data_IF_271345266760
#
_entry.id   IF_271345266760
#
_cell.length_a   1.000
_cell.length_b   1.000
_cell.length_c   1.000
_cell.angle_alpha   90.00
_cell.angle_beta   90.00
_cell.angle_gamma   90.00
#
_symmetry.space_group_name_H-M   'P 1'
#
loop_
_entity.id
_entity.type
_entity.pdbx_description
1 polymer ?
#
# COMPACT_ATOMS: atom_id res chain seq x y z
N UNK A 1 -3.09 -23.30 2.52
CA UNK A 1 -4.51 -22.96 2.68
C UNK A 1 -5.11 -22.95 3.96
N UNK A 2 -5.64 -22.32 4.58
CA UNK A 2 -6.61 -22.65 6.09
C UNK A 2 -7.88 -22.56 5.52
N UNK A 3 -8.52 -23.21 5.87
CA UNK A 3 -9.80 -23.63 5.62
C UNK A 3 -10.44 -22.25 6.96
N UNK A 4 -10.81 -21.05 7.11
CA UNK A 4 -11.81 -20.74 8.23
C UNK A 4 -12.54 -21.31 8.99
N UNK A 5 -13.18 -22.08 8.42
CA UNK A 5 -14.43 -23.14 8.80
C UNK A 5 -13.81 -24.11 9.54
N UNK A 6 -12.74 -24.90 9.63
CA UNK A 6 -12.87 -25.71 9.94
C UNK A 6 -11.21 -25.96 11.02
N UNK A 7 -10.74 -24.78 10.62
CA UNK A 7 -9.16 -24.59 11.22
C UNK A 7 -8.01 -25.57 10.71
N UNK A 8 -8.99 -25.72 9.46
CA UNK A 8 -7.32 -27.00 9.04
C UNK A 8 -6.73 -26.63 7.90
N UNK A 9 -5.41 -26.14 8.25
CA UNK A 9 -4.35 -26.12 7.12
C UNK A 9 -3.90 -27.25 6.43
N UNK A 10 -4.12 -27.00 4.93
CA UNK A 10 -3.67 -27.72 3.81
C UNK A 10 -2.73 -27.16 2.72
N UNK A 11 -1.28 -28.29 2.93
CA UNK A 11 -0.23 -28.08 2.08
C UNK A 11 -0.52 -27.75 0.71
N UNK A 12 -0.47 -26.89 -0.36
CA UNK A 12 -0.74 -26.46 -1.99
C UNK A 12 0.78 -27.42 -2.19
N UNK A 13 1.73 -27.06 -1.66
CA UNK A 13 3.43 -27.63 -2.29
C UNK A 13 4.30 -27.17 -1.07
N UNK A 14 5.23 -28.15 -1.49
CA UNK A 14 6.15 -27.64 -0.75
C UNK A 14 7.94 -27.52 -1.90
N UNK A 15 8.42 -27.12 -1.68
CA UNK A 15 9.68 -26.60 -2.43
C UNK A 15 10.96 -26.63 -1.62
N UNK A 16 12.01 -27.75 -1.62
CA UNK A 16 13.35 -27.85 -1.00
C UNK A 16 14.21 -27.22 -2.38
N UNK A 17 15.29 -27.13 -2.12
CA UNK A 17 16.48 -27.23 -3.61
C UNK A 17 16.53 -27.82 -4.41
N UNK A 18 16.27 -29.73 -3.93
CA UNK A 18 16.54 -30.64 -4.66
C UNK A 18 14.54 -31.44 -5.19
N UNK A 19 13.79 -30.57 -4.75
CA UNK A 19 12.64 -31.41 -5.31
C UNK A 19 11.54 -30.01 -4.46
N UNK A 20 9.98 -30.57 -5.44
CA UNK A 20 9.13 -29.74 -5.14
C UNK A 20 7.93 -30.98 -4.88
N UNK A 21 7.15 -30.89 -4.08
CA UNK A 21 5.82 -31.68 -3.71
C UNK A 21 4.89 -31.11 -3.89
N UNK A 22 3.77 -31.49 -4.07
CA UNK A 22 2.42 -31.12 -4.48
C UNK A 22 1.34 -31.88 -3.28
N UNK A 23 0.42 -31.24 -2.55
CA UNK A 23 -0.48 -31.49 -1.60
C UNK A 23 -1.81 -31.88 -2.63
N UNK A 24 -2.57 -32.99 -1.64
CA UNK A 24 -3.90 -33.35 -2.46
C UNK A 24 -4.30 -32.93 -3.46
N UNK A 25 -4.68 -31.42 -2.99
CA UNK A 25 -5.86 -30.59 -3.69
C UNK A 25 -5.17 -30.55 -5.13
N UNK A 26 -4.22 -30.01 -5.48
CA UNK A 26 -3.37 -29.80 -6.92
C UNK A 26 -2.59 -31.28 -7.63
N UNK A 27 -2.57 -32.31 -6.54
CA UNK A 27 -1.00 -33.03 -7.08
C UNK A 27 -1.58 -34.01 -8.38
N UNK A 28 -3.07 -34.45 -8.68
CA UNK A 28 -3.10 -34.94 -9.86
C UNK A 28 -3.17 -33.96 -11.17
N UNK A 29 -2.86 -32.77 -10.81
CA UNK A 29 -2.63 -31.54 -11.97
C UNK A 29 -1.46 -30.94 -11.87
N UNK A 30 -1.21 -31.34 -11.05
CA UNK A 30 0.80 -30.39 -11.23
C UNK A 30 1.99 -31.54 -11.33
N UNK A 31 1.69 -32.60 -10.34
CA UNK A 31 2.73 -33.75 -10.44
C UNK A 31 3.67 -33.94 -11.79
N UNK A 32 2.40 -33.95 -12.98
CA UNK A 32 3.30 -33.81 -14.35
C UNK A 32 4.16 -33.23 -14.13
N UNK A 33 4.30 -31.74 -13.90
CA UNK A 33 4.94 -30.79 -14.48
C UNK A 33 6.14 -30.79 -13.35
N UNK A 34 6.54 -31.66 -12.62
CA UNK A 34 7.80 -31.60 -11.07
C UNK A 34 9.30 -31.25 -11.59
N UNK A 35 9.21 -32.19 -12.83
CA UNK A 35 11.02 -32.41 -13.18
C UNK A 35 11.04 -31.17 -14.74
N UNK A 36 9.44 -30.18 -14.51
CA UNK A 36 10.08 -29.50 -16.01
C UNK A 36 10.09 -27.84 -15.29
N UNK A 37 9.95 -27.82 -14.05
CA UNK A 37 10.20 -26.56 -12.85
C UNK A 37 12.09 -26.39 -12.89
N UNK A 38 12.18 -25.24 -13.41
CA UNK A 38 13.65 -25.11 -13.12
C UNK A 38 13.80 -24.35 -12.08
N UNK A 39 14.99 -25.49 -11.41
CA UNK A 39 15.90 -24.56 -9.67
C UNK A 39 15.68 -23.44 -9.50
N UNK A 40 15.75 -22.38 -10.01
CA UNK A 40 15.91 -20.87 -10.19
C UNK A 40 14.39 -20.79 -10.07
N UNK A 41 13.42 -20.76 -10.75
CA UNK A 41 12.20 -20.32 -11.18
C UNK A 41 10.87 -20.33 -9.70
N UNK A 42 10.72 -19.69 -9.41
CA UNK A 42 9.71 -19.74 -8.59
C UNK A 42 8.51 -20.82 -8.91
N UNK A 43 8.27 -21.59 -7.86
CA UNK A 43 6.67 -22.37 -8.41
C UNK A 43 5.49 -21.35 -8.42
N UNK A 44 5.37 -20.44 -8.14
CA UNK A 44 3.95 -19.80 -8.23
C UNK A 44 4.49 -18.95 -9.68
N UNK A 45 5.68 -18.24 -9.64
CA UNK A 45 5.75 -17.80 -11.58
C UNK A 45 5.23 -19.03 -12.59
N UNK A 46 5.84 -20.38 -12.11
CA UNK A 46 5.54 -21.41 -13.50
C UNK A 46 4.56 -21.34 -13.70
N UNK A 47 3.72 -22.10 -12.63
CA UNK A 47 2.53 -22.40 -12.72
C UNK A 47 1.20 -21.34 -13.03
N UNK A 48 1.17 -20.13 -12.68
CA UNK A 48 0.87 -18.85 -13.30
C UNK A 48 0.46 -18.88 -14.59
N UNK A 49 1.52 -18.97 -15.60
CA UNK A 49 1.64 -19.47 -16.82
C UNK A 49 0.82 -20.67 -17.30
N UNK A 50 0.74 -21.56 -16.82
CA UNK A 50 -0.11 -22.64 -17.20
C UNK A 50 -1.98 -22.57 -17.16
N UNK A 51 -2.39 -23.71 -18.03
CA UNK A 51 -4.04 -23.26 -18.02
C UNK A 51 -4.28 -24.66 -17.05
N UNK A 52 -4.42 -24.14 -15.99
CA UNK A 52 -4.92 -25.71 -15.12
C UNK A 52 -6.03 -25.78 -14.64
N UNK A 53 -6.89 -26.38 -13.93
CA UNK A 53 -8.47 -26.38 -13.82
C UNK A 53 -8.64 -25.14 -11.97
N UNK A 54 -7.46 -25.91 -11.84
CA UNK A 54 -6.88 -25.62 -9.98
C UNK A 54 -6.68 -24.10 -10.21
N UNK A 55 -7.82 -23.14 -9.92
CA UNK A 55 -6.98 -21.54 -10.16
C UNK A 55 -6.23 -20.96 -8.61
N UNK A 56 -5.82 -21.82 -8.24
CA UNK A 56 -5.24 -21.40 -6.85
C UNK A 56 -3.61 -21.12 -7.23
N UNK A 57 -2.98 -21.02 -7.68
CA UNK A 57 -1.73 -20.41 -8.08
C UNK A 57 -1.71 -19.26 -9.05
N UNK A 58 -2.67 -18.97 -10.08
CA UNK A 58 -2.89 -17.71 -10.26
C UNK A 58 -3.62 -16.82 -9.32
N UNK A 59 -4.36 -17.48 -8.37
CA UNK A 59 -4.68 -16.64 -7.26
C UNK A 59 -4.07 -16.12 -6.65
N UNK A 60 -3.00 -16.61 -6.10
CA UNK A 60 -1.96 -16.23 -5.28
C UNK A 60 -0.97 -15.60 -5.72
N UNK A 61 -0.52 -15.77 -6.95
CA UNK A 61 -0.05 -15.35 -7.80
C UNK A 61 -0.43 -13.76 -7.99
N UNK A 62 -1.48 -13.55 -8.39
CA UNK A 62 -2.38 -11.93 -8.83
C UNK A 62 -2.30 -11.37 -7.07
N UNK A 63 -2.49 -12.11 -6.10
CA UNK A 63 -2.58 -11.18 -4.80
C UNK A 63 -1.25 -10.57 -4.79
N UNK A 64 -0.33 -11.52 -4.82
CA UNK A 64 1.41 -11.36 -4.40
C UNK A 64 1.12 -9.57 -5.79
N UNK A 65 1.29 -9.86 -7.18
CA UNK A 65 1.65 -9.17 -7.85
C UNK A 65 0.68 -7.47 -7.65
N UNK A 66 -0.47 -7.70 -6.65
CA UNK A 66 -1.22 -6.67 -6.45
C UNK A 66 -0.92 -5.57 -5.51
N UNK A 67 0.10 -6.79 -4.81
CA UNK A 67 0.41 -5.70 -3.28
C UNK A 67 1.36 -4.55 -3.80
N UNK A 68 1.03 -3.69 -3.46
CA UNK A 68 1.83 -2.15 -3.86
C UNK A 68 3.22 -2.45 -2.27
N UNK A 69 4.20 -2.46 -2.99
CA UNK A 69 5.44 -2.36 -2.01
C UNK A 69 5.64 -0.69 -1.92
N UNK A 70 5.92 0.20 -0.95
CA UNK A 70 6.41 1.34 -0.47
C UNK A 70 7.83 1.06 0.23
N UNK A 71 8.63 1.56 -0.38
CA UNK A 71 10.03 0.76 -0.17
C UNK A 71 9.98 2.45 1.61
N UNK A 72 11.10 2.52 2.28
CA UNK A 72 11.60 3.40 3.24
C UNK A 72 11.65 4.67 2.89
N UNK A 73 12.53 4.73 1.92
CA UNK A 73 12.58 5.91 1.58
C UNK A 73 12.09 6.54 0.26
N UNK A 74 10.71 6.90 -0.05
CA UNK A 74 9.62 7.07 -0.87
C UNK A 74 9.53 8.51 -1.28
N UNK A 75 9.97 9.40 -0.61
CA UNK A 75 9.88 10.49 -0.22
C UNK A 75 10.15 11.60 -1.59
N UNK A 76 10.46 11.17 -2.44
CA UNK A 76 11.13 11.40 -3.74
C UNK A 76 10.53 10.81 -4.81
N UNK A 77 9.18 9.83 -4.58
CA UNK A 77 8.44 10.23 -5.47
C UNK A 77 7.02 10.88 -6.30
N UNK A 78 8.24 12.08 -6.66
CA UNK A 78 7.74 12.66 -7.87
C UNK A 78 6.37 12.46 -9.11
N UNK A 79 6.85 11.22 -9.62
CA UNK A 79 5.83 10.68 -10.20
C UNK A 79 4.41 10.35 -9.68
N UNK A 80 4.48 9.30 -8.30
CA UNK A 80 3.53 9.34 -7.37
C UNK A 80 2.52 10.67 -7.51
N UNK A 81 2.88 11.68 -7.13
CA UNK A 81 2.59 13.02 -6.87
C UNK A 81 2.00 13.65 -8.27
N UNK A 82 2.80 14.00 -9.20
CA UNK A 82 1.97 14.26 -10.75
C UNK A 82 1.24 12.93 -11.41
N UNK A 83 0.98 11.98 -10.36
CA UNK A 83 0.06 11.07 -11.56
C UNK A 83 -1.37 10.92 -10.69
N UNK A 84 -1.59 11.36 -9.89
CA UNK A 84 -2.29 11.10 -8.34
C UNK A 84 -2.87 11.79 -7.46
N UNK A 85 -1.61 13.00 -6.99
CA UNK A 85 -2.20 14.00 -6.19
C UNK A 85 -3.58 15.19 -6.71
N UNK A 86 -3.53 15.36 -8.00
CA UNK A 86 -4.59 16.07 -8.72
C UNK A 86 -6.09 14.89 -8.32
N UNK A 87 -5.98 13.88 -9.08
CA UNK A 87 -6.90 13.31 -8.71
C UNK A 87 -7.77 13.33 -7.03
N UNK A 88 -6.65 13.01 -5.86
CA UNK A 88 -7.01 13.44 -4.81
C UNK A 88 -7.38 14.49 -3.70
N UNK A 89 -6.72 15.88 -4.90
CA UNK A 89 -7.41 17.31 -4.61
C UNK A 89 -8.73 16.99 -5.25
N UNK A 90 -9.39 17.18 -6.14
CA UNK A 90 -10.64 17.15 -6.71
C UNK A 90 -11.79 16.46 -6.33
N UNK A 91 -11.14 15.14 -5.58
CA UNK A 91 -12.06 13.84 -5.58
C UNK A 91 -12.51 13.81 -3.30
N UNK A 92 -10.89 14.05 -3.30
CA UNK A 92 -11.05 13.63 -1.58
C UNK A 92 -10.48 14.90 -1.14
N UNK A 93 -10.52 16.06 -1.43
CA UNK A 93 -9.82 17.26 -0.56
C UNK A 93 -9.69 17.54 0.76
N UNK A 94 -11.36 16.78 1.32
CA UNK A 94 -11.79 16.78 3.07
C UNK A 94 -11.04 16.74 3.60
N UNK A 95 -10.67 15.08 3.10
CA UNK A 95 -10.09 14.09 3.81
C UNK A 95 -8.61 14.18 3.87
N UNK A 96 -8.03 14.80 2.74
CA UNK A 96 -6.53 14.79 2.84
C UNK A 96 -6.27 16.18 3.27
N UNK A 97 -7.18 17.43 3.55
CA UNK A 97 -6.87 17.91 4.22
C UNK A 97 -6.82 17.96 5.76
N UNK A 98 -8.21 17.27 6.27
CA UNK A 98 -7.96 16.55 7.81
C UNK A 98 -6.50 16.22 7.99
N UNK A 99 -6.39 15.09 6.65
CA UNK A 99 -5.29 14.55 7.57
C UNK A 99 -3.65 15.27 7.38
N UNK A 100 -3.90 16.59 6.62
CA UNK A 100 -2.90 17.22 6.41
C UNK A 100 -2.27 18.09 8.17
N UNK A 101 -3.90 18.62 7.96
CA UNK A 101 -4.26 19.40 9.41
C UNK A 101 -3.57 18.53 10.88
N UNK A 102 -3.96 17.41 10.83
CA UNK A 102 -3.48 16.71 11.74
C UNK A 102 -2.01 16.60 12.05
N UNK A 103 -1.37 16.87 10.97
CA UNK A 103 0.51 16.62 11.13
C UNK A 103 0.66 18.20 11.11
N UNK A 104 0.13 19.33 10.63
CA UNK A 104 0.55 20.44 10.71
C UNK A 104 -0.59 20.84 10.43
N UNK A 105 -0.88 22.32 11.76
CA UNK A 105 -1.84 22.58 11.74
C UNK A 105 -1.93 24.10 10.78
N UNK A 106 -0.95 24.29 10.47
CA UNK A 106 -0.50 25.59 10.01
C UNK A 106 -0.95 25.24 8.60
N UNK A 107 -1.29 24.43 7.75
CA UNK A 107 -1.46 23.58 6.18
C UNK A 107 -3.09 23.77 6.82
N UNK A 108 -4.33 24.67 5.79
CA UNK A 108 -4.89 24.76 5.85
C UNK A 108 -5.86 24.48 4.44
N UNK A 109 -5.28 24.53 3.39
CA UNK A 109 -5.40 23.56 1.93
C UNK A 109 -4.70 23.59 0.89
N UNK A 110 -4.84 22.77 0.51
CA UNK A 110 -4.13 22.53 -0.57
C UNK A 110 -4.67 22.52 -2.71
N UNK A 111 -3.75 22.79 -3.48
CA UNK A 111 -4.21 23.11 -4.56
C UNK A 111 -3.33 22.87 -5.43
N UNK A 112 -3.24 22.61 -7.28
CA UNK A 112 -2.69 22.74 -8.37
C UNK A 112 -2.87 23.24 -9.01
N UNK A 113 -1.80 23.62 -10.13
CA UNK A 113 -1.86 24.59 -11.22
C UNK A 113 -1.00 23.47 -12.31
N UNK A 114 -2.36 23.15 -13.50
CA UNK A 114 -1.58 22.57 -14.23
C UNK A 114 -1.81 22.90 -15.45
N UNK A 115 -1.94 24.37 -15.76
CA UNK A 115 -1.32 25.03 -17.21
C UNK A 115 -0.34 25.34 -17.56
N UNK A 116 0.82 24.85 -16.77
CA UNK A 116 2.42 24.18 -17.53
C UNK A 116 2.26 23.01 -17.81
N UNK A 117 3.51 22.69 -18.61
CA UNK A 117 3.40 20.64 -19.03
C UNK A 117 3.67 19.98 -17.65
N UNK A 118 4.19 20.91 -16.52
CA UNK A 118 4.66 20.05 -15.23
C UNK A 118 3.52 20.81 -14.26
N UNK A 119 2.45 19.60 -13.63
CA UNK A 119 2.11 20.06 -12.49
C UNK A 119 2.72 20.60 -11.39
N UNK A 120 2.48 22.37 -11.14
CA UNK A 120 2.42 22.52 -9.13
C UNK A 120 1.87 22.62 -8.34
N UNK A 121 2.16 22.03 -6.74
CA UNK A 121 1.31 21.75 -6.13
C UNK A 121 1.87 23.32 -5.25
N UNK A 122 0.50 23.21 -4.58
CA UNK A 122 0.89 24.21 -3.41
C UNK A 122 0.03 23.77 -1.84
N UNK A 123 0.85 24.49 -0.77
CA UNK A 123 0.17 24.10 0.24
C UNK A 123 -0.41 25.07 0.62
N UNK A 124 -1.48 25.87 1.58
CA UNK A 124 -2.19 26.92 2.09
C UNK A 124 -2.11 27.19 3.53
N UNK A 125 -1.33 28.15 4.04
CA UNK A 125 -0.95 28.63 5.25
C UNK A 125 -1.89 29.47 5.59
N UNK A 126 -1.98 29.19 7.30
CA UNK A 126 -2.42 30.86 7.76
C UNK A 126 -1.28 31.55 8.82
N UNK A 127 -1.05 32.43 8.21
CA UNK A 127 0.05 33.28 8.99
C UNK A 127 -0.16 34.16 10.32
N UNK A 128 0.56 34.65 11.12
CA UNK A 128 0.23 35.48 12.19
C UNK A 128 -0.90 36.06 12.41
N UNK A 129 -1.13 37.13 11.35
CA UNK A 129 -2.02 38.26 10.77
C UNK A 129 -3.59 37.45 10.46
N UNK A 130 -3.59 36.19 10.55
CA UNK A 130 -4.10 35.42 9.56
C UNK A 130 -5.07 35.80 8.19
N UNK A 131 -3.29 36.14 7.47
CA UNK A 131 -2.96 36.37 5.85
C UNK A 131 -2.75 34.71 5.57
N UNK A 132 -3.34 34.39 4.62
CA UNK A 132 -3.22 33.35 3.54
C UNK A 132 -2.01 33.09 2.58
N UNK A 133 -0.98 32.43 3.03
CA UNK A 133 0.13 32.64 1.60
C UNK A 133 0.17 30.98 1.14
N UNK A 134 0.55 30.74 -0.09
CA UNK A 134 0.51 29.85 -0.66
C UNK A 134 2.45 29.12 -0.35
N UNK A 135 2.72 28.37 -0.21
CA UNK A 135 4.05 27.61 -0.40
C UNK A 135 3.79 26.22 -1.49
N UNK A 136 4.92 26.55 -2.37
CA UNK A 136 5.74 25.31 -3.41
C UNK A 136 5.50 24.00 -2.03
N UNK A 137 4.84 23.05 -3.13
CA UNK A 137 4.77 21.79 -2.54
C UNK A 137 6.22 21.40 -1.81
N UNK A 138 7.19 21.39 -2.81
CA UNK A 138 8.52 20.93 -2.52
C UNK A 138 9.39 21.42 -1.51
N UNK A 139 8.86 22.89 -0.91
CA UNK A 139 9.62 23.57 0.07
C UNK A 139 8.86 23.18 1.40
N UNK A 140 8.09 22.44 1.51
CA UNK A 140 7.62 21.46 2.78
C UNK A 140 8.34 20.81 3.28
N UNK A 141 8.02 20.08 4.64
CA UNK A 141 8.97 19.23 5.00
C UNK A 141 8.65 17.86 4.25
N UNK A 142 10.21 17.30 4.84
CA UNK A 142 10.33 15.94 4.24
C UNK A 142 9.20 15.05 4.29
N UNK A 143 8.56 14.85 5.95
CA UNK A 143 7.93 14.58 6.61
C UNK A 143 5.95 15.01 5.48
N UNK A 144 5.78 16.00 5.47
CA UNK A 144 4.66 16.48 4.98
C UNK A 144 4.27 16.10 3.83
N UNK A 145 5.60 15.91 2.65
CA UNK A 145 5.84 15.29 1.51
C UNK A 145 5.64 13.40 1.30
N UNK A 146 5.98 13.04 2.33
CA UNK A 146 5.86 11.87 3.00
C UNK A 146 4.47 11.10 3.15
N UNK A 147 3.49 12.42 3.93
CA UNK A 147 2.48 11.49 4.28
C UNK A 147 1.35 12.10 3.01
N UNK A 148 1.23 13.01 2.41
CA UNK A 148 0.41 13.25 1.18
C UNK A 148 0.80 11.93 0.60
N UNK A 149 2.20 11.49 0.07
CA UNK A 149 2.40 10.22 -0.45
C UNK A 149 1.52 9.25 -0.08
N UNK A 150 2.37 8.63 1.05
CA UNK A 150 1.37 7.62 1.65
C UNK A 150 -0.20 7.82 1.96
N UNK A 151 -0.95 8.95 2.18
CA UNK A 151 -2.14 9.07 1.88
C UNK A 151 -2.61 8.43 0.50
N UNK A 152 -1.94 8.82 -0.82
CA UNK A 152 -2.24 8.86 -2.03
C UNK A 152 -1.89 7.17 -2.05
N UNK A 153 -0.74 6.41 -1.73
CA UNK A 153 -0.91 5.03 -1.83
C UNK A 153 -2.05 4.12 -0.68
N UNK A 154 -2.49 5.01 0.05
CA UNK A 154 -3.75 4.28 0.96
C UNK A 154 -4.80 4.34 0.03
N UNK A 155 -5.24 5.28 -0.80
CA UNK A 155 -6.19 5.25 -1.28
C UNK A 155 -6.25 4.81 -2.33
N UNK A 156 -5.47 4.72 -2.95
CA UNK A 156 -4.82 3.90 -4.33
C UNK A 156 -5.41 2.35 -4.35
N UNK A 157 -4.91 1.97 -3.34
CA UNK A 157 -4.81 0.31 -2.56
C UNK A 157 -6.48 0.12 -2.08
N UNK A 158 -6.76 1.30 -0.91
CA UNK A 158 -8.12 0.90 -0.88
C UNK A 158 -9.06 0.77 -1.88
N UNK A 159 -9.56 1.70 -2.78
CA UNK A 159 -10.33 1.64 -3.87
C UNK A 159 -10.40 0.71 -4.65
N UNK A 160 -8.62 -0.16 -5.14
CA UNK A 160 -8.75 -1.12 -5.74
C UNK A 160 -8.86 -2.26 -5.30
N UNK A 161 -9.15 -2.35 -3.70
CA UNK A 161 -8.74 -3.36 -3.28
C UNK A 161 -7.97 -4.64 -2.91
N UNK A 162 -6.99 -4.03 -3.12
CA UNK A 162 -5.11 -4.63 -2.91
C UNK A 162 -4.58 -4.76 -1.91
N UNK A 163 -3.51 -4.94 -1.30
CA UNK A 163 -2.61 -5.32 -0.18
C UNK A 163 -1.29 -3.82 -0.25
N UNK A 164 -1.11 -3.55 0.59
CA UNK A 164 -0.10 -2.45 0.84
C UNK A 164 1.00 -2.63 1.85
N UNK A 165 2.06 -2.46 1.32
CA UNK A 165 3.23 -3.27 2.13
C UNK A 165 3.85 -2.16 2.46
N UNK A 166 4.63 -1.59 3.62
CA UNK A 166 5.21 -0.40 4.02
C UNK A 166 6.07 -1.03 4.80
N UNK A 167 7.78 -1.18 4.49
CA UNK A 167 8.68 -1.22 5.56
C UNK A 167 8.87 -0.10 6.48
N UNK A 168 9.16 0.03 7.40
CA UNK A 168 9.39 0.90 8.48
C UNK A 168 8.38 2.37 8.62
N UNK A 169 7.32 1.87 8.32
CA UNK A 169 5.95 2.66 8.52
C UNK A 169 6.56 3.99 9.38
N UNK A 170 6.64 3.98 10.74
CA UNK A 170 6.95 4.91 11.73
C UNK A 170 8.09 6.07 11.27
N UNK A 171 9.08 5.36 10.19
CA UNK A 171 10.64 6.53 9.94
C UNK A 171 9.72 8.03 9.54
N UNK A 172 10.53 8.88 10.13
CA UNK A 172 10.05 10.29 9.48
C UNK A 172 8.01 10.70 10.07
N UNK A 173 7.31 9.91 10.46
CA UNK A 173 6.23 9.88 10.27
C UNK A 173 5.63 10.70 12.46
N UNK A 174 4.72 11.17 12.14
CA UNK A 174 4.39 12.04 13.63
C UNK A 174 3.09 10.28 14.22
N UNK A 175 3.00 9.86 15.43
CA UNK A 175 2.22 9.33 15.69
C UNK A 175 0.83 9.01 15.23
N UNK A 176 0.53 9.99 15.10
CA UNK A 176 -0.68 10.65 15.30
C UNK A 176 -1.20 10.20 13.20
N UNK A 177 -0.26 9.91 12.49
CA UNK A 177 -0.57 9.75 11.12
C UNK A 177 -0.52 8.51 10.77
N UNK A 178 0.68 7.44 11.66
CA UNK A 178 0.10 6.05 11.44
C UNK A 178 -1.41 5.68 11.89
N UNK A 179 -1.97 6.37 13.06
CA UNK A 179 -2.64 6.04 13.83
C UNK A 179 -4.09 6.50 12.45
N UNK A 180 -4.19 7.98 11.77
CA UNK A 180 -4.62 8.17 10.69
C UNK A 180 -5.17 7.12 9.42
N UNK A 181 -3.44 6.45 8.93
CA UNK A 181 -3.66 5.82 7.90
C UNK A 181 -4.05 3.89 8.32
N UNK A 182 -4.07 3.72 9.90
CA UNK A 182 -4.65 2.33 9.92
C UNK A 182 -6.19 2.73 9.94
N UNK A 183 -6.39 3.52 10.68
CA UNK A 183 -7.64 4.13 10.54
C UNK A 183 -8.90 3.96 9.24
N UNK A 184 -8.03 4.37 8.38
CA UNK A 184 -8.32 4.43 6.72
C UNK A 184 -8.87 2.72 6.42
N UNK A 185 -7.99 1.88 6.90
CA UNK A 185 -8.32 0.63 6.32
C UNK A 185 -9.24 -0.15 6.56
N UNK A 186 -9.74 0.61 8.03
CA UNK A 186 -11.20 0.22 9.00
C UNK A 186 -12.61 1.10 8.73
N UNK A 187 -12.29 1.98 8.36
CA UNK A 187 -13.18 3.02 8.41
C UNK A 187 -14.32 2.69 6.89
N UNK A 188 -13.45 1.97 5.10
CA UNK A 188 -14.15 1.32 4.42
C UNK A 188 -14.31 -0.02 4.63
N UNK A 189 -15.82 -0.44 3.61
CA UNK A 189 -16.23 -1.44 3.08
C UNK A 189 -15.27 -2.42 2.41
N UNK A 190 -13.82 -1.81 1.95
CA UNK A 190 -13.26 -2.92 1.43
C UNK A 190 -12.20 -3.78 2.01
N UNK A 191 -11.97 -4.95 1.06
CA UNK A 191 -11.12 -5.81 1.45
C UNK A 191 -9.94 -5.59 1.83
N UNK A 192 -9.08 -4.16 1.15
CA UNK A 192 -7.62 -3.62 1.29
C UNK A 192 -7.27 -3.92 2.56
N UNK A 193 -5.38 -4.26 2.22
CA UNK A 193 -5.09 -4.85 3.53
C UNK A 193 -3.72 -3.54 3.54
N UNK A 194 -3.42 -3.67 5.07
CA UNK A 194 -2.27 -3.01 5.07
C UNK A 194 -1.00 -4.14 5.83
N UNK A 195 -0.26 -4.01 5.13
CA UNK A 195 0.72 -5.01 6.40
C UNK A 195 2.29 -3.73 6.18
N UNK A 196 2.77 -3.98 7.03
CA UNK A 196 3.68 -2.70 7.65
C UNK A 196 4.32 -3.22 8.93
N UNK A 197 6.02 -2.79 8.56
CA UNK A 197 7.05 -2.84 9.71
C UNK A 197 7.13 -1.61 10.85
N UNK A 198 7.30 -1.69 11.83
CA UNK A 198 7.07 -0.50 12.77
C UNK A 198 7.51 -0.89 14.20
N UNK A 199 9.22 -0.09 14.30
CA UNK A 199 9.44 0.32 15.90
C UNK A 199 8.75 0.66 17.31
N UNK A 200 7.51 1.39 16.11
CA UNK A 200 6.55 2.13 17.46
C UNK A 200 5.63 1.18 18.06
N UNK A 201 5.76 0.80 18.83
CA UNK A 201 4.62 -0.06 19.84
C UNK A 201 3.76 0.38 20.02
N UNK A 202 3.54 1.71 20.39
CA UNK A 202 1.90 2.52 20.37
C UNK A 202 0.74 1.85 19.48
N UNK A 203 1.24 1.12 18.14
CA UNK A 203 0.40 1.05 17.24
C UNK A 203 0.16 -0.99 17.67
N UNK A 204 0.70 -1.44 18.68
CA UNK A 204 0.90 -2.49 18.82
C UNK A 204 -0.52 -2.62 19.79
N UNK A 205 -0.60 -1.59 20.88
CA UNK A 205 -1.94 -1.36 21.49
C UNK A 205 -3.20 -1.86 21.06
N UNK A 206 -3.76 -2.91 22.30
CA UNK A 206 -5.52 -3.12 21.99
C UNK A 206 -6.59 -2.47 21.73
N UNK A 207 -6.52 -1.21 22.05
CA UNK A 207 -7.39 0.34 21.84
C UNK A 207 -7.35 0.60 20.58
N UNK A 208 -6.44 -0.09 19.51
CA UNK A 208 -6.41 0.22 17.92
C UNK A 208 -6.81 -1.47 16.93
N UNK A 209 -6.84 -2.20 17.45
CA UNK A 209 -7.76 -3.44 16.96
C UNK A 209 -8.97 -3.93 17.77
#
# INVERSE_FOLDING_TARGET
KKNLRTNRTSIIFERTMEKVEFGASVRKECDVYKEQIPVETLVLSFFNKLKLKNDIFKTVYSGIMDTMIVPTDFCEDTRALQSFLPSAIDNEKEKLIEFLTAIDSGIKDIGYDDSEKEIRFFTFHEGKEREMYSLDLFLESEGTIKSILLFIYARLVIQNNRSLFIDELNVKLHPLLLKFIVDLFYEESSTAQLIYTTHDTTLMDKKFF
#
